data_IF_717718898168
#
_entry.id   IF_717718898168
#
_cell.length_a   1.000
_cell.length_b   1.000
_cell.length_c   1.000
_cell.angle_alpha   90.00
_cell.angle_beta   90.00
_cell.angle_gamma   90.00
#
_symmetry.space_group_name_H-M   'P 1'
#
loop_
_entity.id
_entity.type
_entity.pdbx_description
1 polymer ?
#
# COMPACT_ATOMS: atom_id res chain seq x y z
N UNK A 1 7.19 29.15 12.06
CA UNK A 1 7.68 27.48 11.69
C UNK A 1 6.85 26.98 10.34
N UNK A 2 7.30 26.97 9.00
CA UNK A 2 7.34 26.41 7.88
C UNK A 2 7.77 24.94 8.00
N UNK A 3 6.17 24.18 8.25
CA UNK A 3 5.87 22.81 7.88
C UNK A 3 6.25 22.44 6.22
N UNK A 4 7.69 21.90 6.10
CA UNK A 4 7.81 21.78 4.35
C UNK A 4 6.77 21.04 3.79
N UNK A 5 5.64 22.19 3.08
CA UNK A 5 4.27 21.18 2.63
C UNK A 5 4.67 19.87 1.89
N UNK A 6 5.67 18.80 1.52
CA UNK A 6 5.31 17.89 1.00
C UNK A 6 6.00 16.86 2.06
N UNK A 7 5.99 17.11 3.37
CA UNK A 7 6.22 16.16 4.55
C UNK A 7 4.26 15.70 5.23
N UNK A 8 3.41 16.40 5.06
CA UNK A 8 2.52 16.15 5.72
C UNK A 8 1.58 15.09 4.78
N UNK A 9 1.41 15.37 3.03
CA UNK A 9 1.03 14.48 2.75
C UNK A 9 1.78 13.21 2.67
N UNK A 10 3.02 12.89 2.92
CA UNK A 10 4.02 11.58 2.73
C UNK A 10 3.28 11.14 4.15
N UNK A 11 3.39 11.56 5.25
CA UNK A 11 2.91 11.39 6.66
C UNK A 11 1.91 10.66 6.76
N UNK A 12 0.42 11.50 6.21
CA UNK A 12 -0.76 10.84 6.20
C UNK A 12 -0.80 9.50 5.11
N UNK A 13 -0.11 9.55 4.04
CA UNK A 13 -0.04 8.41 2.86
C UNK A 13 0.18 7.03 3.94
N UNK A 14 1.48 7.17 4.69
CA UNK A 14 1.82 6.35 5.21
C UNK A 14 0.99 5.53 6.65
N UNK A 15 0.37 6.86 7.65
CA UNK A 15 -0.34 6.14 8.47
C UNK A 15 -2.22 6.19 8.02
N UNK A 16 -2.21 6.22 6.44
CA UNK A 16 -3.17 5.66 5.82
C UNK A 16 -3.25 4.18 5.37
N UNK A 17 -1.87 3.49 5.17
CA UNK A 17 -1.87 2.20 4.77
C UNK A 17 -1.27 1.48 6.29
N UNK A 18 -1.20 2.16 7.52
CA UNK A 18 -1.00 1.70 8.84
C UNK A 18 -2.35 1.36 8.95
N UNK A 19 -2.89 2.31 8.92
CA UNK A 19 -4.54 1.98 9.15
C UNK A 19 -4.71 0.65 8.68
N UNK A 20 -4.61 0.50 7.53
CA UNK A 20 -5.30 -1.10 7.07
C UNK A 20 -4.68 -2.27 7.68
N UNK A 21 -3.38 -2.13 8.40
CA UNK A 21 -2.80 -2.94 9.04
C UNK A 21 -3.55 -2.87 10.73
N UNK A 22 -3.52 -1.67 11.41
CA UNK A 22 -3.87 -2.04 12.86
C UNK A 22 -4.48 -1.60 13.14
N UNK A 23 -5.85 -0.82 12.12
CA UNK A 23 -7.00 -0.39 12.59
C UNK A 23 -6.97 0.56 13.63
N UNK A 24 -7.84 -0.01 14.38
CA UNK A 24 -8.69 0.94 15.75
C UNK A 24 -6.98 1.17 16.97
N UNK A 25 -6.14 0.32 16.76
CA UNK A 25 -5.10 0.14 17.43
C UNK A 25 -3.74 1.09 16.73
N UNK A 26 -4.03 1.79 16.17
CA UNK A 26 -2.95 2.58 15.12
C UNK A 26 -2.10 3.19 15.85
N UNK A 27 -2.77 4.25 17.19
CA UNK A 27 -2.09 4.99 17.83
C UNK A 27 -1.26 4.70 18.98
N UNK A 28 -1.43 3.08 19.16
CA UNK A 28 -0.57 2.20 20.05
C UNK A 28 0.54 1.26 19.35
N UNK A 29 0.54 1.56 18.31
CA UNK A 29 1.12 0.80 17.50
C UNK A 29 2.80 1.01 17.48
N UNK A 30 3.45 0.46 17.54
CA UNK A 30 5.24 0.75 17.76
C UNK A 30 5.27 1.53 16.23
N UNK A 31 5.40 1.26 14.80
CA UNK A 31 5.38 1.90 13.73
C UNK A 31 5.05 3.51 13.63
N UNK A 32 3.93 3.61 13.95
CA UNK A 32 3.14 4.92 14.06
C UNK A 32 3.59 5.76 15.35
N UNK A 33 3.96 5.31 16.28
CA UNK A 33 5.07 6.03 17.81
C UNK A 33 6.18 6.32 16.86
N UNK A 34 7.18 5.52 16.38
CA UNK A 34 7.50 5.64 15.70
C UNK A 34 8.27 6.89 14.58
N UNK A 35 7.37 6.65 13.89
CA UNK A 35 7.09 7.54 12.60
C UNK A 35 6.95 8.81 12.96
N UNK A 36 6.10 8.98 13.77
CA UNK A 36 5.92 9.88 14.65
C UNK A 36 7.21 10.94 14.75
N UNK A 37 7.53 10.21 16.04
CA UNK A 37 8.81 10.72 16.64
C UNK A 37 10.37 11.30 15.06
N UNK A 38 9.95 10.03 14.20
CA UNK A 38 10.94 10.42 13.35
C UNK A 38 10.80 12.30 12.24
N UNK A 39 9.45 12.16 11.98
CA UNK A 39 8.76 13.07 11.30
C UNK A 39 9.03 14.63 12.38
N UNK A 40 9.09 14.36 13.66
CA UNK A 40 9.02 15.35 14.92
C UNK A 40 10.70 15.83 14.61
N UNK A 41 11.40 15.08 14.70
CA UNK A 41 12.97 15.01 15.48
C UNK A 41 13.19 16.14 13.76
N UNK A 42 12.81 15.38 13.03
CA UNK A 42 13.69 16.11 11.32
C UNK A 42 12.86 17.56 11.07
N UNK A 43 11.54 17.64 11.21
CA UNK A 43 11.01 19.32 11.73
C UNK A 43 11.84 20.34 12.38
N UNK A 44 12.36 19.63 13.78
CA UNK A 44 13.46 20.16 14.43
C UNK A 44 14.67 20.86 13.93
N UNK A 45 15.69 19.81 13.61
CA UNK A 45 16.65 19.80 13.03
C UNK A 45 17.10 20.50 11.75
N UNK A 46 16.14 21.54 11.57
CA UNK A 46 16.31 21.97 10.17
C UNK A 46 17.29 22.85 9.90
N UNK A 47 18.12 23.38 10.39
CA UNK A 47 19.51 24.74 10.80
C UNK A 47 20.37 24.26 10.02
N UNK A 48 20.82 23.21 10.42
CA UNK A 48 22.22 22.74 9.53
C UNK A 48 22.99 21.90 8.69
N UNK A 49 21.00 21.20 7.71
CA UNK A 49 21.91 19.52 6.98
C UNK A 49 20.76 19.97 5.97
N UNK A 50 20.36 20.80 4.87
CA UNK A 50 19.51 20.31 3.76
C UNK A 50 19.28 19.03 3.19
N UNK A 51 20.55 18.33 2.94
CA UNK A 51 20.22 16.67 3.19
C UNK A 51 19.97 15.74 3.66
N UNK A 52 20.39 16.33 4.77
CA UNK A 52 18.92 15.08 5.49
C UNK A 52 17.80 15.08 5.80
N UNK A 53 17.14 16.33 5.29
CA UNK A 53 15.91 16.30 5.38
C UNK A 53 15.42 15.86 3.89
N UNK A 54 16.06 16.00 2.65
CA UNK A 54 15.81 15.05 1.60
C UNK A 54 15.69 13.25 1.91
N UNK A 55 16.92 12.66 2.69
CA UNK A 55 17.45 11.73 2.87
C UNK A 55 16.07 11.22 3.80
N UNK A 56 15.81 11.39 4.32
CA UNK A 56 14.28 11.38 5.11
C UNK A 56 13.26 11.06 4.56
N UNK A 57 12.74 12.24 4.01
CA UNK A 57 11.58 12.32 2.81
C UNK A 57 11.90 10.92 1.84
N UNK A 58 13.10 10.97 1.33
CA UNK A 58 12.97 9.69 0.18
C UNK A 58 13.06 8.63 0.88
N UNK A 59 13.12 8.29 2.35
CA UNK A 59 12.97 7.36 3.21
C UNK A 59 11.91 7.28 3.04
N UNK A 60 10.97 8.47 3.88
CA UNK A 60 9.44 7.68 4.18
C UNK A 60 8.87 7.75 2.25
N UNK A 61 9.46 8.20 1.65
CA UNK A 61 8.70 7.71 0.30
C UNK A 61 8.67 6.20 -0.21
N UNK A 62 9.98 5.79 -0.20
CA UNK A 62 10.67 4.08 -0.40
C UNK A 62 9.31 3.47 0.84
N UNK A 63 9.13 3.89 2.36
CA UNK A 63 8.47 2.86 2.92
C UNK A 63 6.76 3.12 2.19
N UNK A 64 6.26 4.23 2.46
CA UNK A 64 4.53 4.50 1.44
C UNK A 64 4.69 3.24 0.35
N UNK A 65 5.53 3.47 -0.81
CA UNK A 65 5.38 3.01 -2.06
C UNK A 65 5.98 1.31 -1.46
N UNK A 66 6.57 0.98 -0.68
CA UNK A 66 6.28 -0.48 -0.12
C UNK A 66 5.13 -0.69 0.67
N UNK A 67 4.73 -0.01 1.43
CA UNK A 67 3.19 -0.57 1.84
C UNK A 67 2.15 -0.41 0.98
N UNK A 68 1.95 0.54 0.01
CA UNK A 68 1.24 0.60 -1.16
C UNK A 68 1.11 -0.84 -1.62
N UNK A 69 2.69 -1.12 -2.43
CA UNK A 69 2.81 -2.04 -3.20
C UNK A 69 2.54 -3.52 -2.54
N UNK A 70 2.43 -3.50 -1.19
CA UNK A 70 2.93 -4.84 -0.18
C UNK A 70 1.27 -4.95 0.04
N UNK A 71 0.09 -3.93 -0.05
CA UNK A 71 -1.31 -3.75 -0.08
C UNK A 71 -2.04 -4.99 -1.52
N UNK A 72 -1.54 -3.94 -2.60
CA UNK A 72 -1.86 -4.28 -4.21
C UNK A 72 -1.82 -5.69 -4.05
N UNK A 73 -0.24 -6.05 -3.58
CA UNK A 73 0.35 -7.44 -3.74
C UNK A 73 -0.95 -8.68 -3.02
N UNK A 74 -1.64 -8.10 -1.77
CA UNK A 74 -2.42 -8.83 -1.16
C UNK A 74 -4.08 -8.98 -2.22
N UNK A 75 -3.93 -7.83 -2.87
CA UNK A 75 -5.85 -7.80 -3.35
C UNK A 75 -5.07 -8.82 -4.60
N UNK A 76 -3.48 -8.37 -5.92
CA UNK A 76 -3.74 -9.67 -6.82
C UNK A 76 -3.60 -10.62 -6.31
N UNK A 77 -3.31 -10.73 -5.36
CA UNK A 77 -2.89 -12.40 -4.64
C UNK A 77 -4.59 -12.69 -3.79
N UNK A 78 -5.37 -12.59 -3.92
CA UNK A 78 -6.68 -12.68 -3.31
C UNK A 78 -7.35 -13.12 -4.29
N UNK A 79 -7.21 -12.21 -5.64
CA UNK A 79 -8.01 -12.47 -6.90
C UNK A 79 -7.22 -13.57 -7.34
N UNK A 80 -6.28 -13.25 -7.36
CA UNK A 80 -6.03 -14.78 -8.69
C UNK A 80 -5.18 -16.03 -8.09
N UNK A 81 -4.70 -16.07 -6.72
CA UNK A 81 -3.88 -17.29 -6.61
C UNK A 81 -4.93 -18.40 -5.88
N UNK A 82 -6.50 -18.21 -5.57
CA UNK A 82 -7.27 -19.27 -4.93
C UNK A 82 -6.92 -20.32 -4.36
N UNK A 83 -8.23 -20.34 -3.53
CA UNK A 83 -8.29 -21.46 -2.73
C UNK A 83 -7.52 -23.18 -3.18
N UNK A 84 -7.70 -23.07 -4.28
CA UNK A 84 -7.27 -24.53 -5.01
C UNK A 84 -7.24 -24.60 -6.40
N UNK A 85 -7.46 -25.66 -7.59
CA UNK A 85 -7.70 -25.58 -8.73
C UNK A 85 -9.68 -25.11 -8.79
N UNK A 86 -9.65 -23.79 -9.93
CA UNK A 86 -10.93 -23.38 -10.79
C UNK A 86 -11.30 -24.09 -11.57
N UNK A 87 -12.59 -24.19 -11.73
CA UNK A 87 -13.15 -24.95 -13.24
C UNK A 87 -12.84 -24.17 -14.08
N UNK A 88 -12.64 -24.27 -15.31
CA UNK A 88 -12.20 -24.19 -16.43
C UNK A 88 -13.28 -22.44 -16.64
N UNK A 89 -14.26 -23.05 -16.45
CA UNK A 89 -15.72 -22.17 -16.66
C UNK A 89 -14.92 -20.84 -15.76
N UNK A 90 -15.11 -20.99 -14.43
CA UNK A 90 -14.43 -19.60 -13.52
C UNK A 90 -12.98 -19.34 -13.89
N UNK A 91 -12.37 -19.45 -14.50
CA UNK A 91 -11.03 -19.00 -14.98
C UNK A 91 -10.88 -18.48 -16.43
N UNK A 92 -11.74 -19.10 -17.21
CA UNK A 92 -12.35 -18.11 -18.67
C UNK A 92 -12.51 -16.84 -17.86
N UNK A 93 -14.06 -16.90 -17.07
CA UNK A 93 -14.22 -15.76 -16.53
C UNK A 93 -13.69 -14.74 -15.86
N UNK A 94 -13.01 -14.95 -14.95
CA UNK A 94 -11.69 -14.39 -14.26
C UNK A 94 -11.28 -13.10 -14.79
N UNK A 95 -10.75 -14.10 -16.09
CA UNK A 95 -9.96 -12.91 -17.20
C UNK A 95 -10.57 -12.46 -17.95
N UNK A 96 -12.40 -12.65 -17.99
CA UNK A 96 -12.86 -11.96 -19.05
C UNK A 96 -13.25 -12.48 -20.27
N UNK A 97 -12.83 -13.98 -19.95
CA UNK A 97 -13.26 -14.93 -21.78
C UNK A 97 -14.29 -15.48 -21.64
N UNK A 98 -14.77 -16.33 -22.28
CA UNK A 98 -16.44 -17.02 -22.40
C UNK A 98 -16.43 -18.36 -22.79
N UNK A 99 -16.35 -19.34 -22.58
CA UNK A 99 -16.06 -20.45 -23.37
C UNK A 99 -16.96 -20.63 -24.68
N UNK A 100 -16.61 -21.44 -24.91
CA UNK A 100 -17.38 -21.55 -26.80
C UNK A 100 -18.49 -22.83 -26.24
N UNK A 101 -19.96 -22.55 -26.95
CA UNK A 101 -20.94 -22.93 -27.02
C UNK A 101 -20.32 -24.34 -27.93
N UNK A 102 -20.66 -24.94 -27.38
CA UNK A 102 -21.03 -26.45 -28.29
C UNK A 102 -21.97 -26.81 -29.15
N UNK A 103 -22.03 -26.98 -30.35
CA UNK A 103 -22.84 -27.05 -31.56
C UNK A 103 -24.10 -27.73 -31.04
N UNK A 104 -25.55 -27.63 -30.73
CA UNK A 104 -26.46 -28.39 -30.88
C UNK A 104 -26.47 -29.64 -32.30
N UNK A 105 -26.76 -30.41 -32.15
CA UNK A 105 -26.84 -31.17 -33.26
C UNK A 105 -28.36 -30.54 -33.75
N UNK A 106 -28.69 -30.43 -35.18
CA UNK A 106 -29.28 -29.39 -35.71
C UNK A 106 -30.29 -31.29 -35.72
N UNK A 107 -31.51 -31.40 -34.84
CA UNK A 107 -32.45 -32.81 -34.90
C UNK A 107 -33.11 -32.48 -36.42
#
# INVERSE_FOLDING_TARGET
MAVNANSLPLLRGIIRELRHIYGKGLYQSPSYLYMKDQFHKSSVTSEKYCRSKTDLQYQAMTYLTFLESSRLLQEVTDMYKGAGERSVEASAELVGLKLPKNPVPET
#
